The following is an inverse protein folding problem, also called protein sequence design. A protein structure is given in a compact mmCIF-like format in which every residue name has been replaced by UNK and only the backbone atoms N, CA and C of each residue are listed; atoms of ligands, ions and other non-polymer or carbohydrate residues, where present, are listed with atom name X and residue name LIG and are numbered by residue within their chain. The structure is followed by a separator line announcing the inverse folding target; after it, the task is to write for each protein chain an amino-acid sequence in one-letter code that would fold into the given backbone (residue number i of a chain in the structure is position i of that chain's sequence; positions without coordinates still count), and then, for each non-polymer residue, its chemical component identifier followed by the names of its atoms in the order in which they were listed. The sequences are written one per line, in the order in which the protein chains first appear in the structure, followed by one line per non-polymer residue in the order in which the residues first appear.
data_IF_704017269123
#
_entry.id   IF_704017269123
#
_cell.length_a   1.000
_cell.length_b   1.000
_cell.length_c   1.000
_cell.angle_alpha   90.00
_cell.angle_beta   90.00
_cell.angle_gamma   90.00
#
_symmetry.space_group_name_H-M   'P 1'
#
loop_
_entity.id
_entity.type
_entity.pdbx_description
1 polymer ?
#
# COMPACT_ATOMS: atom_id res chain seq x y z
N UNK A 1 -0.13 -16.63 -8.64
CA UNK A 1 0.99 -16.09 -7.95
C UNK A 1 0.80 -15.23 -6.95
N UNK A 2 1.96 -15.27 -5.87
CA UNK A 2 1.92 -14.47 -4.54
C UNK A 2 2.32 -13.36 -4.60
N UNK A 3 1.89 -12.36 -3.60
CA UNK A 3 3.02 -10.95 -3.97
C UNK A 3 2.78 -10.55 -2.49
N UNK A 4 3.96 -9.97 -2.14
CA UNK A 4 4.03 -9.54 -0.73
C UNK A 4 4.28 -7.86 -0.90
N UNK A 5 3.26 -7.38 -0.36
CA UNK A 5 3.52 -5.41 -0.32
C UNK A 5 3.00 -5.09 0.95
N UNK A 6 3.84 -3.86 0.94
CA UNK A 6 4.34 -3.06 1.95
C UNK A 6 3.64 -2.03 1.75
N UNK A 7 2.72 -0.90 2.55
CA UNK A 7 2.29 -0.20 2.74
C UNK A 7 2.28 1.05 3.43
N UNK A 8 2.94 2.46 3.10
CA UNK A 8 3.24 3.24 4.38
C UNK A 8 2.66 4.39 3.86
N UNK A 9 1.46 5.00 4.68
CA UNK A 9 0.68 5.84 4.86
C UNK A 9 1.95 7.48 5.56
N UNK A 10 1.72 8.69 5.33
CA UNK A 10 1.83 9.20 6.00
C UNK A 10 1.23 10.97 5.75
N UNK A 11 0.57 11.36 7.05
CA UNK A 11 -0.25 12.77 7.22
C UNK A 11 0.54 13.52 8.31
N UNK A 12 0.60 14.96 7.47
CA UNK A 12 0.46 16.26 8.45
C UNK A 12 -0.69 16.93 8.26
N UNK A 13 -0.91 16.83 9.72
CA UNK A 13 -1.72 17.54 10.00
C UNK A 13 -1.94 19.00 10.00
N UNK A 14 -0.82 19.82 9.98
CA UNK A 14 -1.08 21.11 10.31
C UNK A 14 -1.30 21.81 8.50
N UNK A 15 -0.52 20.80 7.68
CA UNK A 15 -0.75 21.55 5.88
C UNK A 15 -2.06 20.08 5.41
N UNK A 16 -2.98 19.51 6.04
CA UNK A 16 -3.52 18.74 5.20
C UNK A 16 -3.32 17.95 4.21
N UNK A 17 -1.62 17.65 4.35
CA UNK A 17 -0.76 16.70 2.97
C UNK A 17 -0.53 15.70 3.84
N UNK A 18 -0.62 14.76 2.74
CA UNK A 18 -0.50 12.99 2.96
C UNK A 18 0.58 12.79 1.93
N UNK A 19 0.79 11.56 2.20
CA UNK A 19 1.21 10.51 0.54
C UNK A 19 1.08 9.24 1.19
N UNK A 20 0.98 8.18 0.28
CA UNK A 20 1.44 6.85 0.55
C UNK A 20 2.73 6.48 -0.31
N UNK A 21 3.02 5.48 0.32
CA UNK A 21 4.09 4.46 -0.62
C UNK A 21 3.37 3.09 -0.74
N UNK A 22 4.03 2.48 -1.91
CA UNK A 22 3.46 0.98 -2.09
C UNK A 22 4.60 0.44 -2.72
N UNK A 23 5.06 -0.48 -2.15
CA UNK A 23 6.46 -1.55 -2.53
C UNK A 23 5.73 -2.38 -2.40
N UNK A 24 6.29 -3.70 -4.24
CA UNK A 24 5.43 -4.95 -4.10
C UNK A 24 7.03 -6.15 -4.42
N UNK A 25 6.66 -6.84 -3.52
CA UNK A 25 7.74 -8.18 -3.62
C UNK A 25 7.02 -9.67 -4.65
N UNK A 26 7.75 -10.32 -5.32
CA UNK A 26 7.59 -11.74 -5.02
C UNK A 26 7.49 -12.21 -4.14
N UNK A 27 7.32 -13.71 -4.38
CA UNK A 27 7.64 -14.52 -3.17
C UNK A 27 8.60 -14.90 -2.31
N UNK A 28 9.98 -14.69 -3.54
CA UNK A 28 11.49 -14.62 -3.61
C UNK A 28 11.58 -13.43 -2.47
N UNK A 29 11.04 -12.29 -2.06
CA UNK A 29 11.38 -10.94 -1.83
C UNK A 29 12.03 -10.24 -2.67
N UNK A 30 12.47 -10.86 -4.23
CA UNK A 30 12.45 -9.45 -5.27
C UNK A 30 11.61 -8.79 -5.04
N UNK A 31 12.24 -7.45 -5.25
CA UNK A 31 11.53 -6.48 -5.96
C UNK A 31 11.42 -6.35 -7.02
N UNK A 32 9.56 -5.96 -7.19
CA UNK A 32 9.05 -5.50 -8.34
C UNK A 32 8.89 -4.58 -8.86
N UNK A 33 8.24 -3.67 -7.72
CA UNK A 33 7.67 -2.27 -8.28
C UNK A 33 8.11 -1.47 -6.78
N UNK A 34 7.71 -0.16 -6.78
CA UNK A 34 7.13 0.80 -6.16
C UNK A 34 6.47 2.16 -6.61
N UNK A 35 5.51 2.56 -5.61
CA UNK A 35 4.83 3.51 -6.27
C UNK A 35 4.38 4.67 -5.18
N UNK A 36 5.13 6.18 -5.66
CA UNK A 36 4.68 6.69 -4.60
C UNK A 36 3.59 8.00 -4.63
N UNK A 37 3.46 8.51 -4.33
CA UNK A 37 2.14 9.27 -4.22
C UNK A 37 1.81 10.44 -3.12
N UNK A 38 1.91 11.47 -3.35
CA UNK A 38 1.78 12.85 -2.45
C UNK A 38 -0.06 13.24 -2.53
N UNK A 39 -0.30 13.53 -1.82
CA UNK A 39 -2.33 13.87 -1.71
C UNK A 39 -2.28 15.19 -1.17
N UNK A 40 -2.53 16.12 -1.33
CA UNK A 40 -3.30 17.51 -0.80
C UNK A 40 -4.44 17.52 -0.08
N UNK A 41 -4.95 18.14 1.07
CA UNK A 41 -6.23 18.24 1.14
C UNK A 41 -6.85 16.69 1.59
N UNK A 42 -6.00 16.09 2.46
CA UNK A 42 -6.75 14.83 3.23
C UNK A 42 -6.71 14.78 4.48
N UNK A 43 -6.85 13.34 4.42
CA UNK A 43 -6.39 12.90 6.05
C UNK A 43 -5.62 11.72 5.96
N UNK A 44 -5.35 11.56 7.20
CA UNK A 44 -4.56 10.58 7.28
C UNK A 44 -5.27 8.95 7.28
N UNK A 45 -6.56 8.28 7.37
CA UNK A 45 -7.18 7.40 7.09
C UNK A 45 -7.21 7.31 5.69
N UNK A 46 -7.21 8.65 4.65
CA UNK A 46 -7.49 8.37 3.21
C UNK A 46 -6.13 7.95 3.04
N UNK A 47 -4.78 8.34 3.22
CA UNK A 47 -3.59 8.16 2.68
C UNK A 47 -3.99 6.77 3.13
N UNK A 48 -4.07 6.44 4.22
CA UNK A 48 -4.02 4.82 4.19
C UNK A 48 -4.83 3.79 2.85
N UNK A 49 -6.25 4.44 2.93
CA UNK A 49 -6.85 3.48 2.60
C UNK A 49 -6.19 3.84 0.55
N UNK A 50 -5.98 5.24 0.53
CA UNK A 50 -5.17 5.27 -0.76
C UNK A 50 -4.19 4.15 -1.22
N UNK A 51 -3.46 3.83 -0.16
CA UNK A 51 -2.18 3.27 -0.20
C UNK A 51 -2.87 1.86 -0.59
N UNK A 52 -3.94 1.43 0.21
CA UNK A 52 -4.05 -0.06 -0.02
C UNK A 52 -5.07 -0.42 -1.38
N UNK A 53 -5.99 0.74 -1.80
CA UNK A 53 -6.43 0.46 -3.14
C UNK A 53 -5.21 0.74 -4.18
N UNK A 54 -4.44 1.45 -4.14
CA UNK A 54 -3.37 1.46 -5.41
C UNK A 54 -2.35 -0.16 -5.04
N UNK A 55 -2.06 -0.55 -4.30
CA UNK A 55 -1.88 -1.86 -4.11
C UNK A 55 -2.40 -2.92 -4.62
N UNK A 56 -4.07 -2.98 -4.63
CA UNK A 56 -5.18 -4.02 -5.12
C UNK A 56 -4.97 -3.58 -6.94
N UNK A 57 -4.96 -2.15 -7.27
CA UNK A 57 -5.11 -1.96 -8.28
C UNK A 57 -3.68 -2.29 -8.96
N UNK A 58 -2.43 -2.18 -8.67
CA UNK A 58 -1.43 -2.85 -9.62
C UNK A 58 -1.25 -4.32 -9.57
N UNK A 59 -2.10 -5.26 -9.03
CA UNK A 59 -2.13 -6.38 -8.99
C UNK A 59 -2.72 -7.19 -10.05
N UNK A 60 -2.23 -8.34 -11.08
CA UNK A 60 -3.03 -8.87 -11.74
C UNK A 60 -3.81 -9.55 -10.97
N UNK A 61 -5.67 -10.12 -11.29
CA UNK A 61 -6.66 -11.06 -10.87
C UNK A 61 -5.88 -12.02 -10.59
N UNK A 62 -6.61 -13.12 -9.60
CA UNK A 62 -6.65 -14.06 -8.85
C UNK A 62 -5.01 -14.39 -8.42
N UNK A 63 -4.42 -13.03 -8.23
CA UNK A 63 -3.42 -13.04 -6.98
C UNK A 63 -3.39 -13.37 -6.08
N UNK A 64 -2.49 -14.33 -5.32
CA UNK A 64 -2.34 -14.03 -3.42
C UNK A 64 -1.82 -12.76 -3.34
N UNK A 65 -2.08 -12.15 -2.12
CA UNK A 65 -1.67 -10.96 -1.72
C UNK A 65 -1.71 -10.92 -0.06
N UNK A 66 -0.07 -10.38 0.06
CA UNK A 66 -0.17 -10.45 1.64
C UNK A 66 0.39 -8.79 1.93
N UNK A 67 -0.71 -8.15 2.82
CA UNK A 67 -0.37 -6.67 2.78
C UNK A 67 0.22 -6.38 3.83
N UNK A 68 1.57 -5.95 4.39
CA UNK A 68 1.80 -5.11 5.39
C UNK A 68 1.93 -3.51 5.34
N UNK A 69 1.16 -3.27 6.50
CA UNK A 69 0.83 -2.25 6.34
C UNK A 69 2.20 -1.79 8.03
N UNK A 70 2.09 -0.08 7.62
CA UNK A 70 3.17 0.64 9.31
C UNK A 70 2.25 0.77 10.38
N UNK A 71 1.26 0.82 10.12
CA UNK A 71 -0.18 0.94 11.23
C UNK A 71 -0.41 -0.79 12.05
N UNK A 72 0.85 -1.38 12.65
CA UNK A 72 0.97 -1.93 12.87
C UNK A 72 -0.12 -3.18 12.60
N UNK A 73 -0.54 -3.25 11.24
CA UNK A 73 -1.27 -4.49 10.89
C UNK A 73 -0.40 -5.74 9.64
N UNK A 74 -0.81 -6.88 10.33
CA UNK A 74 -0.81 -7.45 9.08
C UNK A 74 -2.08 -8.28 8.79
N UNK A 75 -2.29 -7.52 7.47
CA UNK A 75 -3.55 -7.82 6.88
C UNK A 75 -3.54 -9.47 6.13
N UNK A 76 -4.75 -10.08 6.49
CA UNK A 76 -4.44 -11.31 6.09
C UNK A 76 -4.48 -11.58 4.58
N UNK A 77 -4.35 -12.72 3.77
CA UNK A 77 -3.86 -12.62 2.54
C UNK A 77 -5.27 -12.64 1.76
N UNK A 78 -5.28 -12.00 0.93
CA UNK A 78 -6.22 -11.50 -0.51
C UNK A 78 -5.92 -12.16 -1.23
N UNK A 79 -7.44 -12.88 -1.73
CA UNK A 79 -7.46 -13.34 -3.30
C UNK A 79 -7.53 -12.02 -4.23
N UNK A 80 -6.91 -12.16 -4.94
CA UNK A 80 -7.68 -10.93 -6.08
C UNK A 80 -8.41 -11.33 -7.22
#
# INVERSE_FOLDING_TARGET
MKYIVYTDGSYRASRKQGGYAVVFYDSDMNLIKSVFKGIKNTTNNRCELMGFISALKHLPFNSEVVIYSDSEYVLNPIKK
#
